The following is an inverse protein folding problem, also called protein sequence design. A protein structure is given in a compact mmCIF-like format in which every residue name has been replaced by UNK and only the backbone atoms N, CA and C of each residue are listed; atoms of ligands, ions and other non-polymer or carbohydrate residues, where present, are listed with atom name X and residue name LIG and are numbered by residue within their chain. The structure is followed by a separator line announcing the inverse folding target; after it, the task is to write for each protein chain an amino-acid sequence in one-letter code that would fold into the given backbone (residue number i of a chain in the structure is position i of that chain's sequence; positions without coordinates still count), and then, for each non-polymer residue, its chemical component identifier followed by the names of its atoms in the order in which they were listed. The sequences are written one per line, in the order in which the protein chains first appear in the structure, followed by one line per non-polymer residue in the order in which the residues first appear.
data_IF_075887225870
#
_entry.id   IF_075887225870
#
_cell.length_a   1.000
_cell.length_b   1.000
_cell.length_c   1.000
_cell.angle_alpha   90.00
_cell.angle_beta   90.00
_cell.angle_gamma   90.00
#
_symmetry.space_group_name_H-M   'P 1'
#
loop_
_entity.id
_entity.type
_entity.pdbx_description
1 polymer ?
#
# COMPACT_ATOMS: atom_id res chain seq x y z
N UNK A 1 -13.65 9.66 -21.26
CA UNK A 1 -13.08 10.59 -21.87
C UNK A 1 -11.33 10.85 -20.98
N UNK A 2 -10.69 10.33 -21.35
CA UNK A 2 -9.32 10.16 -20.25
C UNK A 2 -8.53 11.66 -21.05
N UNK A 3 -8.14 12.15 -20.09
CA UNK A 3 -6.94 13.67 -19.94
C UNK A 3 -5.75 13.07 -19.88
N UNK A 4 -4.42 13.84 -20.53
CA UNK A 4 -2.98 13.36 -19.99
C UNK A 4 -2.79 14.97 -20.09
N UNK A 5 -1.68 14.95 -18.82
CA UNK A 5 -1.15 16.32 -18.15
C UNK A 5 0.35 15.29 -18.49
N UNK A 6 1.04 15.93 -18.82
CA UNK A 6 3.03 15.63 -19.12
C UNK A 6 3.55 17.02 -18.89
N UNK A 7 4.79 16.92 -17.70
CA UNK A 7 5.21 17.45 -17.55
C UNK A 7 6.98 17.42 -17.09
N UNK A 8 8.18 17.44 -17.66
CA UNK A 8 9.01 16.96 -16.85
C UNK A 8 9.41 15.56 -16.77
N UNK A 9 8.58 14.65 -17.70
CA UNK A 9 8.74 13.23 -17.68
C UNK A 9 8.01 12.56 -16.50
N UNK A 10 6.88 13.42 -16.23
CA UNK A 10 5.57 13.44 -15.30
C UNK A 10 4.73 13.10 -15.95
N UNK A 11 3.55 12.03 -15.93
CA UNK A 11 2.14 11.71 -16.40
C UNK A 11 1.65 11.61 -15.41
N UNK A 12 0.06 12.86 -15.63
CA UNK A 12 -0.76 12.96 -14.79
C UNK A 12 -1.92 12.18 -15.77
N UNK A 13 -3.02 11.14 -15.72
CA UNK A 13 -4.11 10.43 -16.00
C UNK A 13 -4.83 11.07 -15.40
N UNK A 14 -6.34 11.64 -16.14
CA UNK A 14 -7.27 12.08 -15.40
C UNK A 14 -8.57 11.00 -16.48
N UNK A 15 -8.84 10.08 -15.47
CA UNK A 15 -9.80 9.13 -16.25
C UNK A 15 -10.35 7.79 -15.71
N UNK A 16 -10.58 6.91 -16.05
CA UNK A 16 -10.64 5.70 -15.59
C UNK A 16 -9.67 4.71 -15.01
N UNK A 17 -9.09 4.63 -14.19
CA UNK A 17 -8.32 3.86 -14.18
C UNK A 17 -7.92 2.42 -14.61
N UNK A 18 -8.99 1.60 -14.54
CA UNK A 18 -8.98 0.36 -15.11
C UNK A 18 -8.29 0.52 -16.70
N UNK A 19 -9.59 1.18 -17.22
CA UNK A 19 -8.78 1.38 -19.14
C UNK A 19 -7.88 2.04 -19.52
N UNK A 20 -7.12 3.56 -18.02
CA UNK A 20 -5.89 3.88 -18.19
C UNK A 20 -4.28 3.10 -17.94
N UNK A 21 -5.05 1.83 -17.08
CA UNK A 21 -3.81 0.47 -16.55
C UNK A 21 -3.42 -0.39 -17.93
N UNK A 22 -5.13 -0.62 -18.41
CA UNK A 22 -4.97 -1.84 -19.25
C UNK A 22 -4.00 -1.15 -20.97
N UNK A 23 -4.64 0.07 -21.14
CA UNK A 23 -4.16 0.58 -22.54
C UNK A 23 -2.74 1.58 -22.66
N UNK A 24 -2.49 2.13 -21.06
CA UNK A 24 -1.53 3.13 -21.52
C UNK A 24 -0.36 2.96 -20.81
N UNK A 25 -0.39 1.42 -19.87
CA UNK A 25 0.63 1.10 -18.98
C UNK A 25 1.05 -0.47 -19.68
N UNK A 26 2.31 -0.33 -19.86
CA UNK A 26 3.05 -1.89 -20.40
C UNK A 26 2.81 -2.61 -19.29
N UNK A 27 2.76 -4.08 -19.53
CA UNK A 27 2.71 -5.55 -18.54
C UNK A 27 4.29 -5.27 -18.33
N UNK A 28 4.81 -5.53 -17.13
CA UNK A 28 6.05 -5.21 -16.41
C UNK A 28 6.95 -4.19 -16.53
N UNK A 29 6.06 -3.06 -16.27
CA UNK A 29 7.10 -1.65 -16.84
C UNK A 29 7.00 -0.89 -15.61
N UNK A 30 6.16 -1.37 -14.13
CA UNK A 30 6.36 -0.61 -13.20
C UNK A 30 7.20 -0.82 -12.18
N UNK A 31 8.08 -0.13 -11.36
CA UNK A 31 8.60 -0.41 -10.13
C UNK A 31 8.13 -0.29 -9.15
N UNK A 32 6.83 0.51 -8.80
CA UNK A 32 5.86 0.83 -7.95
C UNK A 32 4.77 0.77 -8.33
N UNK A 33 3.78 0.58 -7.54
CA UNK A 33 2.28 1.06 -7.27
C UNK A 33 1.78 1.27 -6.12
N UNK A 34 1.02 2.50 -5.69
CA UNK A 34 0.86 2.89 -4.60
C UNK A 34 -0.37 3.02 -5.07
N UNK A 35 -1.19 2.74 -4.62
CA UNK A 35 -2.42 2.39 -4.49
C UNK A 35 -3.59 3.24 -3.42
N UNK A 36 -4.17 3.97 -3.66
CA UNK A 36 -5.45 4.79 -2.75
C UNK A 36 -6.87 4.99 -3.57
N UNK A 37 -7.28 4.28 -3.09
CA UNK A 37 -8.95 3.56 -4.22
C UNK A 37 -9.66 4.95 -3.13
N UNK A 38 -11.30 4.98 -4.10
CA UNK A 38 -12.56 5.21 -2.90
C UNK A 38 -12.67 4.19 -2.04
N UNK A 39 -12.77 4.33 -0.96
CA UNK A 39 -13.14 3.23 0.42
C UNK A 39 -14.71 2.60 0.20
N UNK A 40 -15.20 3.46 -0.26
CA UNK A 40 -16.77 2.69 -0.25
C UNK A 40 -17.69 3.17 0.63
N UNK A 41 -16.74 4.84 1.15
CA UNK A 41 -17.88 5.17 2.47
C UNK A 41 -18.95 6.09 2.41
N UNK A 42 -19.31 6.47 1.25
CA UNK A 42 -20.04 6.99 0.67
C UNK A 42 -20.10 8.40 0.83
N UNK A 43 -18.56 9.23 0.74
CA UNK A 43 -18.19 10.52 0.24
C UNK A 43 -17.88 11.07 -0.42
N UNK A 44 -18.60 12.40 -0.87
CA UNK A 44 -18.92 12.97 -1.95
C UNK A 44 -17.46 13.68 -2.26
N UNK A 45 -17.28 13.72 -3.67
CA UNK A 45 -16.36 14.46 -4.57
C UNK A 45 -17.14 15.05 -5.12
N UNK A 46 -17.60 16.15 -5.41
CA UNK A 46 -17.40 17.36 -6.10
C UNK A 46 -19.03 16.57 -6.55
N UNK A 47 -20.00 15.75 -6.54
CA UNK A 47 -21.45 15.57 -7.03
C UNK A 47 -20.95 13.97 -7.13
N UNK A 48 -19.57 13.67 -7.18
CA UNK A 48 -19.50 11.85 -7.36
C UNK A 48 -19.39 11.16 -6.07
N UNK A 49 -20.47 10.48 -5.45
CA UNK A 49 -20.24 9.73 -4.06
C UNK A 49 -19.02 8.47 -4.79
N UNK A 50 -18.26 8.33 -3.61
CA UNK A 50 -17.76 6.51 -3.78
C UNK A 50 -18.80 5.81 -3.09
N UNK A 51 -19.55 5.23 -3.62
CA UNK A 51 -20.15 3.98 -3.25
C UNK A 51 -21.03 3.34 -4.27
N UNK A 52 -20.87 2.09 -3.88
CA UNK A 52 -21.53 0.99 -4.56
C UNK A 52 -22.48 0.76 -3.96
N UNK A 53 -23.23 -0.31 -4.97
CA UNK A 53 -24.85 -0.91 -4.55
C UNK A 53 -24.97 -2.02 -3.21
N UNK A 54 -23.15 -2.43 -3.29
CA UNK A 54 -22.98 -3.55 -2.48
C UNK A 54 -21.12 -3.37 -2.12
N UNK A 55 -20.97 -3.84 -1.33
CA UNK A 55 -19.78 -4.09 -0.08
C UNK A 55 -18.71 -5.40 -1.23
N UNK A 56 -19.68 -6.27 -1.63
CA UNK A 56 -19.51 -7.14 -2.90
C UNK A 56 -19.02 -6.99 -4.02
N UNK A 57 -19.78 -6.16 -4.90
CA UNK A 57 -19.68 -5.25 -5.88
C UNK A 57 -18.45 -4.24 -6.28
N UNK A 58 -18.02 -3.94 -4.80
CA UNK A 58 -17.33 -2.94 -4.46
C UNK A 58 -15.49 -3.59 -4.35
N UNK A 59 -15.85 -4.78 -3.94
CA UNK A 59 -14.30 -5.85 -3.60
C UNK A 59 -14.10 -6.12 -5.00
N UNK A 60 -15.23 -6.90 -5.99
CA UNK A 60 -14.77 -6.82 -7.56
C UNK A 60 -14.15 -6.39 -8.03
N UNK A 61 -14.66 -5.12 -8.13
CA UNK A 61 -14.43 -3.72 -8.58
C UNK A 61 -12.69 -3.27 -7.95
N UNK A 62 -12.53 -3.59 -6.89
CA UNK A 62 -11.10 -3.65 -6.39
C UNK A 62 -10.06 -4.60 -6.55
N UNK A 63 -10.61 -5.91 -6.81
CA UNK A 63 -10.17 -7.16 -7.27
C UNK A 63 -9.32 -6.99 -8.87
N UNK A 64 -10.79 -6.78 -9.72
CA UNK A 64 -10.08 -6.16 -11.29
C UNK A 64 -9.18 -5.23 -11.40
N UNK A 65 -8.75 -3.85 -10.66
CA UNK A 65 -7.62 -3.06 -10.58
C UNK A 65 -6.39 -3.18 -10.04
N UNK A 66 -7.07 -4.25 -8.92
CA UNK A 66 -5.68 -5.10 -7.85
C UNK A 66 -4.58 -5.80 -9.24
N UNK A 67 -5.53 -6.65 -9.75
CA UNK A 67 -4.93 -7.77 -10.99
C UNK A 67 -4.45 -6.89 -12.32
N UNK A 68 -4.99 -5.84 -12.59
CA UNK A 68 -4.64 -4.81 -13.28
C UNK A 68 -2.86 -4.25 -12.87
N UNK A 69 -2.54 -4.07 -12.10
CA UNK A 69 -1.71 -3.52 -11.10
C UNK A 69 -0.88 -4.89 -10.92
N UNK A 70 -0.75 -5.75 -10.78
CA UNK A 70 -0.07 -7.00 -10.53
C UNK A 70 0.82 -7.19 -12.10
N UNK A 71 0.00 -7.31 -12.30
CA UNK A 71 0.41 -7.28 -14.06
C UNK A 71 1.31 -6.45 -14.58
N UNK A 72 1.30 -5.28 -14.19
CA UNK A 72 1.47 -3.99 -14.52
C UNK A 72 3.50 -4.06 -13.75
N UNK A 73 3.33 -4.24 -12.69
CA UNK A 73 4.38 -4.86 -11.92
C UNK A 73 5.86 -5.49 -12.81
N UNK A 74 7.18 -4.70 -12.77
CA UNK A 74 8.16 -5.57 -13.05
C UNK A 74 8.18 -7.14 -11.67
N UNK A 75 9.13 -7.93 -12.05
CA UNK A 75 9.12 -8.88 -10.99
C UNK A 75 10.02 -8.51 -9.65
N UNK A 76 10.64 -6.88 -9.87
CA UNK A 76 11.13 -6.93 -8.58
C UNK A 76 10.34 -5.51 -8.07
N UNK A 77 9.07 -5.10 -8.88
CA UNK A 77 8.09 -4.19 -8.16
C UNK A 77 7.83 -4.87 -6.61
N UNK A 78 7.13 -3.30 -6.63
CA UNK A 78 6.31 -3.62 -5.14
C UNK A 78 4.89 -2.52 -5.22
N UNK A 79 3.94 -3.58 -4.54
CA UNK A 79 2.70 -3.07 -4.25
C UNK A 79 2.45 -2.20 -2.88
N UNK A 80 2.53 -1.20 -2.90
CA UNK A 80 1.64 -0.42 -1.57
C UNK A 80 0.28 0.01 -1.55
N UNK A 81 -0.50 -0.61 -0.81
CA UNK A 81 -2.25 -0.57 -0.89
C UNK A 81 -2.81 0.17 0.74
N UNK A 82 -3.18 1.24 0.57
CA UNK A 82 -4.14 2.14 1.00
C UNK A 82 -5.68 1.60 0.85
N UNK A 83 -6.34 1.22 2.36
CA UNK A 83 -7.62 1.17 1.87
C UNK A 83 -8.70 1.40 3.45
N UNK A 84 -10.18 1.33 3.68
CA UNK A 84 -10.54 1.51 4.62
C UNK A 84 -10.26 -0.15 5.79
N UNK A 85 -10.48 0.44 6.98
CA UNK A 85 -10.09 -0.62 7.50
C UNK A 85 -11.45 -1.82 7.75
N UNK A 86 -12.46 -1.60 6.80
CA UNK A 86 -13.46 -2.28 6.84
C UNK A 86 -13.05 -3.31 5.62
N UNK A 87 -12.71 -2.77 4.69
CA UNK A 87 -12.38 -3.53 3.34
C UNK A 87 -11.07 -4.09 3.58
N UNK A 88 -9.66 -3.64 4.32
CA UNK A 88 -8.95 -4.34 4.33
C UNK A 88 -8.49 -5.98 4.08
N UNK A 89 -9.21 -6.59 5.40
CA UNK A 89 -9.37 -7.91 5.36
C UNK A 89 -9.32 -8.65 4.29
N UNK A 90 -10.25 -8.21 3.34
CA UNK A 90 -10.48 -9.24 2.09
C UNK A 90 -9.77 -8.58 1.25
N UNK A 91 -8.97 -7.39 1.42
CA UNK A 91 -8.08 -6.79 0.04
C UNK A 91 -6.56 -7.97 0.48
N UNK A 92 -6.50 -8.27 2.01
CA UNK A 92 -5.05 -8.23 2.33
C UNK A 92 -5.24 -9.88 1.92
N UNK A 93 -6.32 -10.87 2.02
CA UNK A 93 -6.95 -12.02 1.63
C UNK A 93 -6.46 -11.89 0.28
N UNK A 94 -7.19 -11.44 -0.37
CA UNK A 94 -6.95 -11.50 -1.63
C UNK A 94 -5.80 -11.17 -2.35
N UNK A 95 -4.97 -10.44 -1.97
CA UNK A 95 -3.23 -10.20 -2.61
C UNK A 95 -2.38 -11.31 -1.70
N UNK A 96 -2.59 -12.22 -0.77
CA UNK A 96 -1.51 -12.71 -0.09
C UNK A 96 -1.59 -13.92 -0.69
N UNK A 97 -2.60 -14.47 -1.86
CA UNK A 97 -3.19 -15.56 -2.91
C UNK A 97 -2.39 -15.24 -3.65
N UNK A 98 -1.74 -13.69 -4.21
CA UNK A 98 -0.93 -13.58 -5.44
C UNK A 98 0.20 -13.02 -5.27
N UNK A 99 0.59 -12.24 -4.09
CA UNK A 99 1.80 -11.06 -3.86
C UNK A 99 2.56 -11.97 -2.64
N UNK A 100 3.54 -12.01 -1.98
CA UNK A 100 4.26 -11.99 -1.20
C UNK A 100 3.92 -10.19 0.03
N UNK A 101 3.08 -10.25 0.93
CA UNK A 101 2.62 -9.30 2.02
C UNK A 101 4.03 -9.35 2.99
N UNK A 102 4.94 -7.86 2.67
CA UNK A 102 5.70 -7.86 3.42
C UNK A 102 5.89 -7.35 5.02
N UNK A 103 4.58 -6.24 4.84
CA UNK A 103 4.48 -5.82 6.01
C UNK A 103 3.11 -5.01 5.85
N UNK A 104 2.48 -4.88 7.03
CA UNK A 104 1.14 -4.05 7.70
C UNK A 104 1.54 -3.05 8.13
N UNK A 105 1.54 -1.89 7.36
CA UNK A 105 1.69 -0.49 8.13
C UNK A 105 0.71 -0.31 8.58
N UNK A 106 0.75 1.14 9.17
CA UNK A 106 -0.32 1.44 10.47
C UNK A 106 -0.08 3.10 9.78
N UNK A 107 -0.88 3.91 9.35
CA UNK A 107 -0.61 5.22 9.51
C UNK A 107 -1.22 5.82 10.12
N UNK A 108 -1.01 6.23 11.70
CA UNK A 108 -1.38 6.90 12.26
C UNK A 108 -1.73 8.21 12.18
N UNK A 109 -3.07 8.55 12.70
CA UNK A 109 -2.92 10.02 12.96
C UNK A 109 -4.06 10.38 13.87
N UNK A 110 -4.05 11.71 14.57
CA UNK A 110 -5.07 12.23 15.94
C UNK A 110 -6.16 13.55 15.53
N UNK A 111 -6.44 13.48 14.19
CA UNK A 111 -6.57 14.37 13.34
C UNK A 111 -8.34 14.17 13.35
N UNK A 112 -8.83 12.94 13.69
CA UNK A 112 -9.98 12.75 13.17
C UNK A 112 -11.32 13.58 14.71
N UNK A 113 -12.35 13.85 14.23
CA UNK A 113 -13.00 14.57 14.86
C UNK A 113 -14.42 13.38 15.21
N UNK A 114 -13.79 11.87 15.06
CA UNK A 114 -15.25 10.72 15.76
C UNK A 114 -15.04 10.47 16.40
N UNK A 115 -15.63 11.00 17.57
CA UNK A 115 -15.92 10.74 19.03
C UNK A 115 -17.05 9.75 19.21
N UNK A 116 -16.54 8.37 19.16
CA UNK A 116 -17.19 7.19 19.43
C UNK A 116 -17.96 7.24 20.50
N UNK A 117 -18.88 6.73 20.80
CA UNK A 117 -19.46 6.37 22.17
C UNK A 117 -19.30 5.07 23.08
N UNK A 118 -19.03 4.42 21.70
CA UNK A 118 -19.45 2.76 22.07
C UNK A 118 -18.33 1.84 21.62
N UNK A 119 -17.77 2.68 21.06
CA UNK A 119 -16.56 1.57 20.21
C UNK A 119 -15.35 2.36 19.98
N UNK A 120 -13.81 1.85 19.99
CA UNK A 120 -13.18 2.90 19.58
C UNK A 120 -12.87 3.14 18.17
N UNK A 121 -12.60 4.54 17.84
CA UNK A 121 -12.43 4.98 16.43
C UNK A 121 -10.90 4.68 16.07
N UNK A 122 -11.37 4.58 14.54
CA UNK A 122 -10.01 4.20 13.92
C UNK A 122 -9.54 5.59 13.80
N UNK A 123 -8.31 5.81 14.26
CA UNK A 123 -7.31 6.85 13.69
C UNK A 123 -6.45 6.23 13.04
N UNK A 124 -6.58 5.47 12.22
CA UNK A 124 -5.22 4.92 10.88
C UNK A 124 -6.09 4.51 10.27
N UNK A 125 -4.98 4.27 9.16
CA UNK A 125 -5.16 4.07 7.74
C UNK A 125 -4.37 2.78 7.75
N UNK A 126 -5.18 1.14 7.15
CA UNK A 126 -4.03 0.12 6.83
C UNK A 126 -3.68 0.23 5.42
N UNK A 127 -2.28 0.09 5.63
CA UNK A 127 -1.60 -0.05 4.64
C UNK A 127 -0.72 -1.52 4.10
N UNK A 128 -0.77 -2.19 3.33
CA UNK A 128 -0.13 -3.16 2.66
C UNK A 128 1.09 -3.05 1.50
N UNK A 129 2.19 -4.01 2.30
CA UNK A 129 3.17 -3.88 1.55
C UNK A 129 3.61 -4.80 0.80
N UNK A 130 3.91 -4.97 -0.37
CA UNK A 130 3.38 -6.21 -1.49
C UNK A 130 4.80 -6.06 -2.11
N UNK A 131 5.25 -7.72 -2.73
CA UNK A 131 6.32 -7.62 -3.74
C UNK A 131 5.70 -8.88 -4.37
N UNK A 132 5.77 -9.08 -5.66
CA UNK A 132 5.89 -10.28 -6.36
C UNK A 132 7.36 -11.63 -5.73
N UNK A 133 8.28 -10.94 -5.50
CA UNK A 133 9.62 -11.93 -4.54
C UNK A 133 10.19 -11.55 -3.99
N UNK A 134 9.71 -12.24 -2.95
CA UNK A 134 10.25 -11.74 -1.30
C UNK A 134 12.18 -11.66 -1.39
N UNK A 135 12.98 -11.82 -2.55
CA UNK A 135 14.41 -12.51 -2.86
C UNK A 135 14.73 -11.38 -3.48
N UNK A 136 13.42 -10.63 -4.12
CA UNK A 136 14.00 -9.97 -5.59
C UNK A 136 13.24 -8.86 -5.53
N UNK A 137 13.11 -7.89 -4.40
CA UNK A 137 12.45 -6.61 -4.66
C UNK A 137 13.34 -5.55 -4.40
N UNK A 138 13.34 -4.34 -5.13
CA UNK A 138 14.06 -2.99 -4.11
C UNK A 138 13.79 -2.23 -2.84
N UNK A 139 14.12 -1.74 -1.80
CA UNK A 139 14.37 -1.37 -0.79
C UNK A 139 15.86 -0.90 -0.44
N UNK A 140 15.26 0.15 -0.41
CA UNK A 140 16.55 1.14 0.21
C UNK A 140 16.20 1.57 1.68
N UNK A 141 16.62 0.40 2.60
CA UNK A 141 16.65 0.43 3.89
C UNK A 141 17.25 1.73 4.43
N UNK A 142 18.51 2.18 4.20
CA UNK A 142 19.46 2.74 4.66
C UNK A 142 18.87 4.35 4.57
N UNK A 143 18.06 4.66 3.37
CA UNK A 143 17.92 6.07 2.64
C UNK A 143 16.69 6.52 3.90
N UNK A 144 15.83 4.89 4.78
CA UNK A 144 14.90 5.39 5.61
C UNK A 144 14.76 4.88 7.10
N UNK A 145 16.20 5.25 7.67
CA UNK A 145 16.65 5.33 8.80
C UNK A 145 16.30 6.26 9.73
N UNK A 146 15.49 6.23 10.26
CA UNK A 146 15.34 6.94 11.61
C UNK A 146 16.19 6.69 13.37
N UNK A 147 16.07 7.70 13.91
CA UNK A 147 16.63 7.37 15.19
C UNK A 147 15.68 6.51 16.18
N UNK A 148 16.06 5.18 16.90
CA UNK A 148 15.23 4.57 17.70
C UNK A 148 14.40 5.74 18.88
N UNK A 149 13.11 6.19 18.91
CA UNK A 149 12.64 6.84 19.39
C UNK A 149 12.82 6.41 21.09
N UNK A 150 13.40 4.92 21.67
CA UNK A 150 13.85 4.83 22.77
C UNK A 150 15.20 4.89 23.58
N UNK A 151 16.22 5.70 22.44
CA UNK A 151 17.28 5.96 22.57
C UNK A 151 18.48 5.15 22.62
N UNK A 152 17.54 3.54 23.50
CA UNK A 152 18.25 2.75 23.38
C UNK A 152 19.06 1.83 22.36
N UNK A 153 20.40 1.98 22.72
CA UNK A 153 21.06 0.37 21.50
C UNK A 153 20.36 -0.60 21.60
N UNK A 154 19.71 -0.87 20.24
CA UNK A 154 19.22 -2.87 20.02
C UNK A 154 20.45 -3.26 19.53
N UNK A 155 20.54 -4.68 20.83
CA UNK A 155 21.71 -5.84 19.72
C UNK A 155 20.69 -6.53 19.67
N UNK A 156 21.00 -6.93 18.46
CA UNK A 156 20.12 -8.15 18.00
C UNK A 156 20.81 -8.80 17.14
N UNK A 157 20.49 -9.86 17.89
CA UNK A 157 21.01 -11.63 17.52
C UNK A 157 20.56 -11.85 16.13
N UNK A 158 21.41 -12.15 15.26
CA UNK A 158 20.76 -13.07 13.70
C UNK A 158 21.15 -14.73 14.28
N UNK A 159 20.26 -15.11 14.75
CA UNK A 159 20.15 -16.90 14.76
C UNK A 159 20.14 -17.34 13.71
N UNK A 160 20.06 -16.91 12.07
CA UNK A 160 20.51 -16.99 11.32
C UNK A 160 21.13 -17.73 10.93
N UNK A 161 22.19 -17.29 11.24
CA UNK A 161 23.60 -17.22 10.71
C UNK A 161 24.11 -18.93 11.52
N UNK A 162 24.86 -19.62 11.15
CA UNK A 162 25.92 -20.59 11.88
C UNK A 162 26.27 -20.31 12.85
N UNK A 163 27.40 -19.42 13.20
CA UNK A 163 27.56 -18.59 14.50
C UNK A 163 26.98 -17.00 14.19
N UNK A 164 25.83 -16.82 15.31
CA UNK A 164 25.23 -16.00 15.91
C UNK A 164 26.11 -14.20 15.52
N UNK A 165 25.92 -13.29 15.18
CA UNK A 165 26.41 -11.92 14.79
C UNK A 165 26.00 -11.72 15.93
N UNK A 166 25.86 -10.63 16.55
CA UNK A 166 25.33 -9.40 17.14
C UNK A 166 25.21 -7.60 16.26
N UNK A 167 24.41 -7.38 16.25
CA UNK A 167 24.41 -5.86 15.80
C UNK A 167 23.91 -5.00 16.86
N UNK A 168 24.74 -3.90 16.99
CA UNK A 168 24.74 -2.54 17.34
C UNK A 168 23.68 -1.56 16.46
N UNK A 169 22.46 -1.34 16.89
CA UNK A 169 21.84 -0.43 16.02
C UNK A 169 21.14 0.56 16.99
N UNK A 170 21.98 2.01 16.58
CA UNK A 170 21.09 3.19 17.09
C UNK A 170 20.13 3.56 15.76
N UNK A 171 19.83 3.01 15.09
CA UNK A 171 18.86 3.19 13.97
C UNK A 171 17.99 2.08 13.74
N UNK A 172 16.41 2.36 12.97
CA UNK A 172 15.59 1.34 12.74
C UNK A 172 14.81 1.61 11.17
N UNK A 173 14.45 1.47 10.97
CA UNK A 173 13.36 1.44 9.83
C UNK A 173 12.49 2.16 10.13
N UNK A 174 12.18 3.48 9.48
CA UNK A 174 11.31 4.60 10.26
C UNK A 174 10.24 3.96 10.09
N UNK A 175 9.11 3.99 11.20
CA UNK A 175 7.39 3.53 11.29
C UNK A 175 6.65 4.30 10.69
#
# INVERSE_FOLDING_TARGET
MTRLFEKEGHKIYWGDSLQILSDKTPDMSLDLVFADPPYNIGKDFNGRKDKWDSDDEYREWCYCWLDLCIRKLKPTGSLYLMAATQNMPYLDIYLSRKLHILSRIVWFYDSSGVQAKRYFGSLYEPILFCVKDKKQYTFNADDILVEAKTGAERKLIDYRKPVPSMYNTKKVPGN
#
